data_IF_431858587282
#
_entry.id   IF_431858587282
#
_cell.length_a   1.000
_cell.length_b   1.000
_cell.length_c   1.000
_cell.angle_alpha   90.00
_cell.angle_beta   90.00
_cell.angle_gamma   90.00
#
_symmetry.space_group_name_H-M   'P 1'
#
loop_
_entity.id
_entity.type
_entity.pdbx_description
1 polymer ?
#
# COMPACT_ATOMS: atom_id res chain seq x y z
N UNK A 1 5.06 -8.46 -23.25
CA UNK A 1 5.50 -7.24 -22.59
C UNK A 1 3.51 -7.76 -21.34
N UNK A 2 3.98 -8.17 -20.44
CA UNK A 2 3.33 -8.54 -18.73
C UNK A 2 3.19 -7.51 -17.93
N UNK A 3 2.13 -6.74 -17.30
CA UNK A 3 2.28 -6.12 -16.11
C UNK A 3 1.65 -6.76 -14.68
N UNK A 4 2.29 -6.27 -13.32
CA UNK A 4 2.33 -6.83 -12.15
C UNK A 4 1.45 -6.09 -11.46
N UNK A 5 0.35 -6.38 -10.99
CA UNK A 5 -0.26 -5.77 -10.20
C UNK A 5 -0.28 -6.10 -8.79
N UNK A 6 0.63 -4.97 -7.89
CA UNK A 6 0.27 -5.22 -6.19
C UNK A 6 -0.67 -4.58 -5.33
N UNK A 7 -1.63 -4.81 -5.34
CA UNK A 7 -3.06 -3.37 -4.54
C UNK A 7 -3.12 -3.44 -3.68
N UNK A 8 -2.76 -3.07 -2.09
CA UNK A 8 -3.50 -2.90 -0.73
C UNK A 8 -4.79 -2.58 -0.47
N UNK A 9 -5.50 -2.08 0.51
CA UNK A 9 -6.34 -1.41 0.82
C UNK A 9 -5.88 -0.34 -0.11
N UNK A 10 -7.38 0.24 -0.65
CA UNK A 10 -7.09 1.57 -1.20
C UNK A 10 -8.50 2.50 -1.43
N UNK A 11 -8.52 3.34 -1.69
CA UNK A 11 -9.76 4.16 -1.36
C UNK A 11 -9.73 5.41 -2.48
N UNK A 12 -10.89 5.97 -2.89
CA UNK A 12 -11.32 7.36 -3.52
C UNK A 12 -10.51 6.81 -5.10
N UNK A 13 -9.95 8.20 -5.20
CA UNK A 13 -8.68 8.34 -6.86
C UNK A 13 -8.48 7.00 -7.10
N UNK A 14 -7.42 6.48 -6.28
CA UNK A 14 -6.89 4.99 -6.49
C UNK A 14 -7.78 4.19 -7.29
N UNK A 15 -8.78 3.82 -6.25
CA UNK A 15 -9.78 2.73 -6.49
C UNK A 15 -10.27 3.18 -7.88
N UNK A 16 -10.89 4.30 -8.34
CA UNK A 16 -11.10 4.41 -9.60
C UNK A 16 -9.99 3.97 -10.77
N UNK A 17 -8.58 4.14 -10.46
CA UNK A 17 -7.68 4.05 -11.54
C UNK A 17 -7.17 2.60 -11.09
N UNK A 18 -7.44 1.79 -10.45
CA UNK A 18 -7.60 0.51 -10.05
C UNK A 18 -8.65 -0.62 -11.46
N UNK A 19 -10.03 0.30 -11.24
CA UNK A 19 -11.03 -0.23 -11.94
C UNK A 19 -10.48 0.03 -13.39
N UNK A 20 -9.37 0.37 -14.22
CA UNK A 20 -9.64 0.72 -15.18
C UNK A 20 -8.14 -0.41 -15.63
N UNK A 21 -7.75 -0.51 -14.54
CA UNK A 21 -6.48 -1.77 -14.99
C UNK A 21 -7.30 -3.46 -14.79
N UNK A 22 -7.56 -3.27 -13.59
CA UNK A 22 -8.15 -4.76 -12.59
C UNK A 22 -9.66 -5.13 -13.44
N UNK A 23 -9.94 -4.18 -13.73
CA UNK A 23 -11.19 -4.77 -13.61
C UNK A 23 -12.62 -4.24 -12.50
N UNK A 24 -13.55 -3.84 -13.02
CA UNK A 24 -14.62 -3.54 -11.84
C UNK A 24 -15.21 -4.29 -10.96
N UNK A 25 -15.10 -5.44 -11.19
CA UNK A 25 -15.96 -6.94 -10.57
C UNK A 25 -14.60 -7.26 -9.29
N UNK A 26 -13.24 -6.65 -9.36
CA UNK A 26 -12.31 -7.47 -7.94
C UNK A 26 -12.26 -6.78 -7.48
N UNK A 27 -12.67 -5.01 -8.02
CA UNK A 27 -12.15 -4.03 -6.68
C UNK A 27 -13.21 -3.05 -5.70
N UNK A 28 -13.83 -4.16 -5.81
CA UNK A 28 -15.13 -4.05 -4.79
C UNK A 28 -14.43 -4.54 -3.64
N UNK A 29 -13.72 -5.80 -3.94
CA UNK A 29 -13.27 -6.67 -2.75
C UNK A 29 -12.05 -5.88 -2.39
N UNK A 30 -11.55 -4.92 -2.83
CA UNK A 30 -9.98 -4.37 -2.58
C UNK A 30 -10.67 -3.22 -1.11
N UNK A 31 -11.53 -2.96 -1.40
CA UNK A 31 -12.10 -1.82 0.33
C UNK A 31 -12.54 -3.01 1.72
N UNK A 32 -12.12 -3.89 1.24
CA UNK A 32 -12.76 -4.70 2.11
C UNK A 32 -11.59 -5.26 2.69
N UNK A 33 -10.45 -5.47 2.11
CA UNK A 33 -9.05 -5.62 2.36
C UNK A 33 -8.83 -5.48 4.09
N UNK A 34 -8.32 -6.65 4.50
CA UNK A 34 -7.88 -6.30 5.62
C UNK A 34 -6.33 -5.72 5.81
N UNK A 35 -6.17 -4.93 7.04
CA UNK A 35 -4.29 -4.77 6.89
C UNK A 35 -3.49 -6.17 6.38
N UNK A 36 -2.25 -5.83 5.84
CA UNK A 36 -1.58 -7.35 5.63
C UNK A 36 -2.50 -8.14 4.24
N UNK A 37 -3.49 -8.13 3.93
CA UNK A 37 -3.60 -8.49 2.61
C UNK A 37 -3.16 -7.40 1.17
N UNK A 38 -3.70 -8.20 0.50
CA UNK A 38 -3.19 -7.34 -1.14
C UNK A 38 -3.82 -8.50 -2.41
N UNK A 39 -4.44 -7.81 -2.83
CA UNK A 39 -5.07 -8.79 -4.55
C UNK A 39 -3.26 -8.40 -5.33
N UNK A 40 -3.17 -9.71 -5.95
CA UNK A 40 -2.02 -9.75 -6.96
C UNK A 40 -2.50 -10.05 -8.44
N UNK A 41 -2.67 -9.84 -8.83
CA UNK A 41 -2.98 -9.53 -10.56
C UNK A 41 -1.69 -9.58 -11.54
N UNK A 42 -1.10 -10.96 -11.85
CA UNK A 42 0.18 -11.00 -12.88
C UNK A 42 0.19 -11.51 -13.99
N UNK A 43 0.10 -10.51 -15.23
CA UNK A 43 -0.32 -11.19 -16.41
C UNK A 43 1.22 -11.39 -17.15
N UNK A 44 2.28 -10.78 -16.44
CA UNK A 44 3.64 -11.57 -16.78
C UNK A 44 3.91 -12.85 -16.29
N UNK A 45 3.08 -13.25 -15.30
CA UNK A 45 3.58 -14.39 -14.91
C UNK A 45 2.48 -15.54 -15.01
N UNK A 46 2.84 -16.80 -14.77
CA UNK A 46 1.84 -17.62 -14.74
C UNK A 46 0.65 -17.77 -14.30
N UNK A 47 0.51 -16.66 -13.29
CA UNK A 47 -0.58 -16.71 -12.11
C UNK A 47 -2.24 -16.28 -13.12
N UNK A 48 -2.51 -17.26 -13.77
CA UNK A 48 -3.36 -17.19 -14.69
C UNK A 48 -4.70 -16.52 -13.91
N UNK A 49 -4.83 -15.95 -12.93
CA UNK A 49 -6.28 -15.73 -12.16
C UNK A 49 -5.73 -14.72 -11.44
N UNK A 50 -6.00 -13.62 -10.72
CA UNK A 50 -6.20 -13.04 -9.49
C UNK A 50 -6.03 -13.46 -8.30
N UNK A 51 -5.38 -13.22 -7.31
CA UNK A 51 -5.36 -13.89 -5.92
C UNK A 51 -5.24 -12.71 -4.92
N UNK A 52 -6.11 -13.03 -3.69
CA UNK A 52 -5.55 -12.47 -2.40
C UNK A 52 -5.03 -13.04 -1.56
N UNK A 53 -4.09 -12.26 -1.37
CA UNK A 53 -2.65 -12.85 -0.19
C UNK A 53 -2.76 -12.29 0.89
N UNK A 54 -2.23 -13.21 1.65
CA UNK A 54 -1.95 -12.61 3.13
C UNK A 54 -0.09 -12.11 3.35
N UNK A 55 0.22 -10.75 3.70
CA UNK A 55 1.52 -10.34 3.35
C UNK A 55 2.26 -10.46 4.63
N UNK A 56 3.50 -10.81 5.15
CA UNK A 56 4.09 -10.82 6.17
C UNK A 56 4.94 -9.59 5.66
N UNK A 57 5.22 -8.46 6.75
CA UNK A 57 6.72 -7.54 6.42
C UNK A 57 8.10 -8.15 7.10
N UNK A 58 8.68 -8.24 5.96
CA UNK A 58 10.28 -8.89 6.16
C UNK A 58 11.01 -7.71 6.77
N UNK A 59 10.81 -6.42 7.27
CA UNK A 59 11.35 -5.43 7.53
C UNK A 59 10.44 -3.93 7.73
N UNK A 60 10.97 -3.23 8.44
CA UNK A 60 10.41 -2.19 8.66
C UNK A 60 11.20 -1.07 8.82
N UNK A 61 10.65 0.12 8.10
CA UNK A 61 11.63 0.96 7.48
C UNK A 61 11.99 1.97 9.64
N UNK A 62 13.17 2.38 9.74
CA UNK A 62 13.88 2.90 10.41
C UNK A 62 13.20 4.30 10.68
N UNK A 63 12.76 4.91 9.80
CA UNK A 63 12.17 6.26 9.60
C UNK A 63 10.79 6.55 10.15
N UNK A 64 10.48 5.57 10.27
CA UNK A 64 8.92 5.34 11.04
C UNK A 64 9.11 5.15 12.64
N UNK A 65 10.18 5.30 13.14
CA UNK A 65 10.50 5.30 14.73
C UNK A 65 10.92 7.02 15.66
N UNK A 66 10.78 8.09 14.91
CA UNK A 66 10.62 9.27 15.00
C UNK A 66 9.39 9.93 14.11
N UNK A 67 8.42 10.49 15.00
CA UNK A 67 7.51 11.20 14.51
C UNK A 67 7.95 12.72 14.70
N UNK A 68 6.73 13.70 13.95
CA UNK A 68 7.75 14.89 13.75
C UNK A 68 7.34 15.83 15.18
N UNK A 69 6.79 15.10 16.13
CA UNK A 69 6.06 15.75 17.13
C UNK A 69 7.67 14.96 18.22
N UNK A 70 8.12 13.99 17.75
CA UNK A 70 9.52 13.54 18.69
C UNK A 70 10.68 14.37 18.23
N UNK A 71 10.25 15.11 17.24
CA UNK A 71 11.19 15.85 16.42
C UNK A 71 11.68 16.94 16.81
N UNK A 72 10.20 17.84 16.77
CA UNK A 72 9.91 18.88 17.59
C UNK A 72 10.48 19.29 19.20
N UNK A 73 10.52 18.10 19.67
CA UNK A 73 10.41 18.16 20.81
C UNK A 73 12.44 17.73 21.14
N UNK A 74 12.96 17.40 20.61
CA UNK A 74 14.49 17.76 20.54
C UNK A 74 14.97 18.82 19.76
N UNK A 75 14.06 19.79 19.06
CA UNK A 75 14.60 20.61 18.91
C UNK A 75 14.79 21.68 19.78
N UNK A 76 15.67 22.34 20.56
CA UNK A 76 16.43 23.31 21.59
C UNK A 76 15.76 23.92 20.86
N UNK A 77 14.62 24.95 22.17
CA UNK A 77 14.47 26.57 21.49
C UNK A 77 15.80 27.03 20.87
N UNK A 78 15.71 27.62 19.97
CA UNK A 78 16.36 28.44 19.10
C UNK A 78 16.58 29.84 20.39
N UNK A 79 17.91 30.17 20.96
CA UNK A 79 18.13 30.94 21.53
C UNK A 79 18.43 32.03 20.49
N UNK A 80 17.20 32.87 21.25
CA UNK A 80 17.04 34.70 20.33
C UNK A 80 18.25 35.63 20.79
N UNK A 81 19.28 35.03 20.26
CA UNK A 81 20.44 36.10 21.05
C UNK A 81 20.35 37.13 20.15
#
# INVERSE_FOLDING_TARGET
MGQNLIAHKVEDVDLERLKEIAGSELVEAIRLLPRGYALIKATANPIGRPMIVKLYPRARPLSTATTCLSRWARAEPLSLT
#
